data_IF_150388522084
#
_entry.id   IF_150388522084
#
_cell.length_a   1.000
_cell.length_b   1.000
_cell.length_c   1.000
_cell.angle_alpha   90.00
_cell.angle_beta   90.00
_cell.angle_gamma   90.00
#
_symmetry.space_group_name_H-M   'P 1'
#
loop_
_entity.id
_entity.type
_entity.pdbx_description
1 polymer ?
#
# COMPACT_ATOMS: atom_id res chain seq x y z
N UNK A 1 -3.03 -3.94 36.86
CA UNK A 1 -2.58 -4.79 35.78
C UNK A 1 -3.85 -3.93 34.61
N UNK A 2 -3.22 -3.25 33.76
CA UNK A 2 -4.13 -2.63 33.18
C UNK A 2 -4.22 -3.54 31.78
N UNK A 3 -5.08 -3.81 31.45
CA UNK A 3 -5.46 -4.62 30.03
C UNK A 3 -5.56 -3.54 28.84
N UNK A 4 -4.00 -3.45 28.29
CA UNK A 4 -4.01 -2.59 26.94
C UNK A 4 -5.20 -3.90 26.16
N UNK A 5 -6.18 -3.15 25.80
CA UNK A 5 -7.10 -4.04 24.54
C UNK A 5 -6.25 -3.94 23.01
N UNK A 6 -5.98 -5.23 22.84
CA UNK A 6 -5.17 -5.38 21.59
C UNK A 6 -5.92 -4.86 20.40
N UNK A 7 -4.85 -4.25 20.11
CA UNK A 7 -5.44 -3.48 18.78
C UNK A 7 -5.55 -4.37 18.18
N UNK A 8 -7.12 -4.86 17.64
CA UNK A 8 -7.75 -6.23 17.11
C UNK A 8 -7.94 -5.65 15.40
N UNK A 9 -6.61 -5.93 14.41
CA UNK A 9 -6.54 -5.38 13.13
C UNK A 9 -7.99 -6.36 12.61
N UNK A 10 -8.79 -5.72 12.29
CA UNK A 10 -10.03 -6.05 11.08
C UNK A 10 -9.69 -6.40 10.00
N UNK A 11 -10.38 -7.55 9.89
CA UNK A 11 -9.98 -7.82 8.52
C UNK A 11 -11.11 -6.93 7.46
N UNK A 12 -10.46 -6.59 6.53
CA UNK A 12 -11.17 -5.99 5.18
C UNK A 12 -11.16 -5.79 4.66
N UNK A 13 -12.21 -5.07 3.14
CA UNK A 13 -11.93 -4.72 1.49
C UNK A 13 -12.42 -3.38 1.63
N UNK A 14 -11.59 -2.92 0.88
CA UNK A 14 -11.99 -1.16 0.70
C UNK A 14 -11.19 -0.62 -0.88
N UNK A 15 -11.98 0.45 -1.16
CA UNK A 15 -11.46 1.16 -2.59
C UNK A 15 -10.28 2.28 -1.80
N UNK A 16 -9.35 2.51 -2.38
CA UNK A 16 -8.26 3.68 -1.59
C UNK A 16 -8.67 3.97 -3.36
N UNK A 17 -8.50 5.43 -2.79
CA UNK A 17 -8.48 6.70 -4.17
C UNK A 17 -7.83 7.73 -3.67
N UNK A 18 -6.62 8.14 -4.64
CA UNK A 18 -5.48 9.21 -4.55
C UNK A 18 -6.36 10.72 -5.60
N UNK A 19 -6.77 12.03 -4.68
CA UNK A 19 -7.43 12.59 -5.65
C UNK A 19 -6.58 13.95 -5.27
N UNK A 20 -6.02 14.92 -6.41
CA UNK A 20 -6.14 16.04 -5.90
C UNK A 20 -7.60 17.21 -5.94
N UNK A 21 -8.01 17.16 -4.46
CA UNK A 21 -9.21 17.70 -4.03
C UNK A 21 -9.82 19.19 -5.15
N UNK A 22 -8.85 20.07 -4.89
CA UNK A 22 -9.34 21.35 -5.84
C UNK A 22 -10.00 21.11 -7.60
N UNK A 23 -9.31 19.88 -7.74
CA UNK A 23 -9.33 20.00 -9.28
C UNK A 23 -10.48 18.35 -9.72
N UNK A 24 -10.43 17.73 -8.74
CA UNK A 24 -11.59 16.31 -8.78
C UNK A 24 -10.65 15.23 -9.79
N UNK A 25 -8.99 15.55 -9.91
CA UNK A 25 -8.50 14.77 -10.67
C UNK A 25 -8.24 13.88 -9.85
N UNK A 26 -9.08 12.30 -10.69
CA UNK A 26 -7.78 11.08 -9.99
C UNK A 26 -6.54 10.77 -10.33
N UNK A 27 -5.68 10.98 -9.07
CA UNK A 27 -4.14 10.43 -9.46
C UNK A 27 -3.77 8.88 -9.33
N UNK A 28 -4.33 8.61 -8.54
CA UNK A 28 -4.76 7.03 -8.26
C UNK A 28 -6.19 6.07 -7.73
N UNK A 29 -6.35 5.43 -7.90
CA UNK A 29 -7.33 4.19 -7.52
C UNK A 29 -6.91 2.69 -7.10
N UNK A 30 -7.21 2.14 -6.04
CA UNK A 30 -6.98 0.93 -6.27
C UNK A 30 -7.92 0.03 -5.33
N UNK A 31 -8.06 -1.44 -5.27
CA UNK A 31 -8.83 -2.15 -4.43
C UNK A 31 -7.75 -2.82 -3.31
N UNK A 32 -7.98 -2.74 -1.86
CA UNK A 32 -7.50 -3.26 -1.19
C UNK A 32 -8.03 -3.78 -0.34
N UNK A 33 -7.39 -5.31 0.27
CA UNK A 33 -7.73 -6.20 1.64
C UNK A 33 -6.51 -6.10 2.06
N UNK A 34 -7.08 -6.42 3.11
CA UNK A 34 -6.22 -6.56 4.27
C UNK A 34 -6.69 -7.51 5.49
N UNK A 35 -5.64 -7.77 5.85
CA UNK A 35 -6.18 -9.43 7.49
C UNK A 35 -4.82 -9.12 8.03
N UNK A 36 -5.03 -10.14 9.25
CA UNK A 36 -3.57 -10.79 10.18
C UNK A 36 -3.16 -11.32 8.79
N UNK A 37 -3.33 -12.31 7.73
CA UNK A 37 -2.62 -12.82 7.14
C UNK A 37 -1.81 -12.26 6.18
N UNK A 38 -2.29 -10.89 5.43
CA UNK A 38 -1.34 -10.16 4.90
C UNK A 38 -2.30 -9.31 4.40
N UNK A 39 -1.61 -8.54 2.95
CA UNK A 39 -2.08 -7.23 2.54
C UNK A 39 -1.87 -7.60 0.40
N UNK A 40 -3.23 -7.50 0.17
CA UNK A 40 -2.79 -7.07 -1.45
C UNK A 40 -3.73 -5.71 -1.66
N UNK A 41 -3.23 -4.92 -2.58
CA UNK A 41 -3.64 -3.73 -3.33
C UNK A 41 -3.49 -4.39 -4.92
N UNK A 42 -4.31 -4.37 -5.34
CA UNK A 42 -4.68 -4.11 -7.07
C UNK A 42 -5.43 -2.91 -7.53
N UNK A 43 -4.14 -2.25 -8.60
CA UNK A 43 -4.23 -1.33 -8.93
C UNK A 43 -5.54 -1.35 -10.17
N UNK A 44 -6.67 -0.31 -10.09
CA UNK A 44 -7.45 -0.18 -10.62
C UNK A 44 -7.54 0.70 -12.28
N UNK A 45 -6.42 1.57 -12.33
CA UNK A 45 -6.24 2.54 -13.33
C UNK A 45 -5.93 1.81 -14.61
N UNK A 46 -6.76 2.03 -15.97
CA UNK A 46 -6.94 1.56 -17.43
C UNK A 46 -5.20 0.48 -17.08
N UNK A 47 -4.26 1.89 -17.50
CA UNK A 47 -2.96 1.52 -17.91
C UNK A 47 -1.89 0.69 -16.96
N UNK A 48 -2.52 0.54 -16.09
CA UNK A 48 -1.74 -0.05 -14.57
C UNK A 48 -2.18 -1.75 -14.25
N UNK A 49 -1.98 -2.32 -14.88
CA UNK A 49 -2.15 -3.68 -14.29
C UNK A 49 -1.63 -4.37 -13.02
N UNK A 50 -0.98 -3.54 -12.20
CA UNK A 50 -0.03 -3.92 -11.53
C UNK A 50 -0.50 -4.36 -9.74
N UNK A 51 0.22 -5.28 -9.03
CA UNK A 51 -0.38 -5.67 -7.69
C UNK A 51 0.61 -6.09 -7.42
N UNK A 52 0.30 -5.45 -5.40
CA UNK A 52 1.37 -5.24 -4.29
C UNK A 52 0.47 -6.74 -3.62
N UNK A 53 1.30 -7.61 -3.38
CA UNK A 53 1.04 -8.44 -2.06
C UNK A 53 1.76 -8.95 -1.04
N UNK A 54 1.56 -8.72 0.27
CA UNK A 54 2.46 -9.02 1.04
C UNK A 54 1.73 -10.19 1.93
N UNK A 55 2.25 -11.48 2.30
CA UNK A 55 2.23 -12.69 2.88
C UNK A 55 2.88 -12.23 4.25
N UNK A 56 1.83 -12.06 5.37
CA UNK A 56 2.97 -11.99 6.45
C UNK A 56 3.21 -13.63 7.10
N UNK A 57 2.05 -14.76 6.61
CA UNK A 57 2.60 -16.45 7.48
C UNK A 57 3.86 -16.38 6.74
N UNK A 58 4.17 -16.59 5.68
CA UNK A 58 5.41 -16.84 4.92
C UNK A 58 6.65 -15.63 4.64
N UNK A 59 6.06 -14.58 5.18
CA UNK A 59 7.78 -13.17 5.59
C UNK A 59 7.78 -13.38 3.77
N UNK A 60 6.56 -13.27 3.16
CA UNK A 60 6.91 -12.83 1.46
C UNK A 60 6.31 -11.99 0.49
N UNK A 61 6.68 -11.15 0.25
CA UNK A 61 6.21 -9.93 -0.83
C UNK A 61 6.79 -10.22 -2.01
N UNK A 62 5.28 -9.79 -3.02
CA UNK A 62 5.24 -9.79 -4.06
C UNK A 62 5.07 -8.70 -5.08
N UNK A 63 5.48 -8.05 -6.04
CA UNK A 63 5.26 -7.40 -7.25
C UNK A 63 4.83 -7.88 -8.25
N UNK A 64 2.96 -7.93 -9.34
CA UNK A 64 2.94 -8.21 -10.31
C UNK A 64 2.66 -7.28 -11.34
N UNK A 65 2.43 -7.77 -12.67
CA UNK A 65 1.86 -7.17 -13.60
C UNK A 65 1.13 -8.51 -14.23
N UNK A 66 -0.18 -7.92 -13.70
CA UNK A 66 -1.21 -8.91 -14.21
C UNK A 66 -1.51 -8.83 -15.48
N UNK A 67 -1.13 -8.02 -16.49
CA UNK A 67 -1.48 -7.86 -17.92
C UNK A 67 -0.25 -8.72 -18.77
N UNK A 68 0.93 -8.71 -18.37
CA UNK A 68 1.95 -9.41 -19.13
C UNK A 68 2.04 -11.02 -17.57
N UNK A 69 1.13 -10.91 -16.90
CA UNK A 69 1.81 -12.45 -15.79
C UNK A 69 2.96 -12.61 -15.44
N UNK A 70 3.34 -11.09 -14.99
CA UNK A 70 4.46 -11.37 -14.53
C UNK A 70 4.45 -11.13 -13.26
N UNK A 71 5.33 -12.13 -11.81
CA UNK A 71 5.70 -11.72 -10.69
C UNK A 71 7.07 -11.53 -10.32
N UNK A 72 7.59 -10.81 -9.67
CA UNK A 72 8.53 -10.37 -8.63
C UNK A 72 8.75 -10.56 -7.23
N UNK A 73 9.33 -11.76 -6.79
CA UNK A 73 9.30 -11.30 -4.97
C UNK A 73 10.39 -10.46 -4.23
N UNK A 74 9.85 -9.97 -3.85
CA UNK A 74 11.45 -9.06 -2.93
C UNK A 74 11.85 -9.45 -1.84
N UNK A 75 13.59 -9.15 -1.77
CA UNK A 75 13.97 -9.51 -0.95
C UNK A 75 13.45 -9.15 0.55
N UNK A 76 13.07 -9.87 1.42
CA UNK A 76 12.80 -9.45 2.56
C UNK A 76 13.34 -9.38 3.88
N UNK A 77 14.44 -8.31 3.80
CA UNK A 77 15.65 -8.42 4.72
C UNK A 77 15.41 -7.79 6.16
N UNK A 78 14.80 -9.06 7.14
CA UNK A 78 14.69 -8.19 8.80
C UNK A 78 15.38 -7.66 9.27
N UNK A 79 15.68 -6.07 9.25
CA UNK A 79 15.93 -5.48 10.26
C UNK A 79 15.79 -5.64 11.53
N UNK A 80 16.54 -6.46 12.64
CA UNK A 80 16.49 -6.46 13.56
C UNK A 80 16.41 -5.30 14.40
N UNK A 81 15.36 -4.26 14.76
CA UNK A 81 15.64 -3.21 15.81
C UNK A 81 15.62 -3.91 17.22
N UNK A 82 17.32 -2.93 17.57
CA UNK A 82 17.40 -3.60 18.88
C UNK A 82 16.50 -2.53 20.12
N UNK A 83 15.86 -3.19 21.01
CA UNK A 83 15.34 -2.30 22.44
C UNK A 83 15.06 -1.11 22.79
N UNK A 84 14.44 -0.16 22.09
CA UNK A 84 15.01 0.90 22.38
C UNK A 84 13.77 2.27 22.27
N UNK A 85 13.15 1.53 20.89
CA UNK A 85 11.75 2.63 20.53
C UNK A 85 10.69 1.78 20.08
N UNK A 86 9.62 2.83 20.35
CA UNK A 86 8.21 1.49 20.39
C UNK A 86 7.70 1.47 18.87
N UNK A 87 7.49 0.54 18.66
CA UNK A 87 6.73 -0.03 17.40
C UNK A 87 6.83 0.66 16.34
N UNK A 88 8.20 1.07 15.26
CA UNK A 88 7.91 1.51 14.34
C UNK A 88 7.95 0.37 13.54
N UNK A 89 7.46 -0.27 13.34
CA UNK A 89 6.74 -1.70 12.63
C UNK A 89 6.50 -1.62 11.06
N UNK A 90 7.77 -1.96 10.43
CA UNK A 90 7.54 -2.61 9.09
C UNK A 90 7.28 -1.22 7.71
N UNK A 91 7.92 -0.39 8.09
CA UNK A 91 7.61 1.13 7.70
C UNK A 91 7.97 1.17 5.92
N UNK A 92 8.42 0.12 5.55
CA UNK A 92 8.93 -0.27 4.29
C UNK A 92 8.06 -1.00 3.46
N UNK A 93 6.92 -1.79 3.78
CA UNK A 93 5.72 -2.23 3.06
C UNK A 93 5.63 -0.51 2.03
N UNK A 94 5.66 -1.62 0.65
CA UNK A 94 5.40 -0.83 -0.43
C UNK A 94 3.48 -0.32 -0.62
N UNK A 95 2.56 -0.44 0.18
CA UNK A 95 1.73 -0.41 0.88
C UNK A 95 1.66 0.78 1.78
N UNK A 96 2.55 2.17 1.79
CA UNK A 96 3.11 2.93 2.90
C UNK A 96 1.84 3.85 2.66
N UNK A 97 0.87 3.20 2.58
CA UNK A 97 -0.53 4.43 2.71
C UNK A 97 -1.35 3.64 3.46
N UNK A 98 -0.92 2.67 3.74
CA UNK A 98 -2.04 2.27 5.14
C UNK A 98 -1.80 2.48 6.56
N UNK A 99 -2.38 3.41 6.93
CA UNK A 99 -1.51 3.73 8.43
C UNK A 99 -2.57 3.59 9.25
N UNK A 100 -1.98 2.62 10.48
CA UNK A 100 -2.89 2.01 11.64
C UNK A 100 -2.89 2.89 12.99
N UNK A 101 -2.08 4.12 12.81
CA UNK A 101 -2.52 5.03 14.31
C UNK A 101 -2.02 6.68 13.25
N UNK A 102 -3.13 7.85 13.95
CA UNK A 102 -2.27 9.34 13.22
C UNK A 102 -1.00 9.41 13.10
N UNK A 103 -0.73 10.27 12.51
CA UNK A 103 0.80 11.16 12.19
C UNK A 103 1.88 9.90 11.95
N UNK A 104 1.71 8.50 11.87
CA UNK A 104 2.96 7.94 11.47
C UNK A 104 4.16 7.94 12.62
N UNK A 105 4.70 8.71 13.85
CA UNK A 105 5.40 8.66 14.32
C UNK A 105 5.70 10.37 14.19
N UNK A 106 5.05 11.28 13.35
CA UNK A 106 5.28 12.60 13.30
C UNK A 106 4.53 13.44 14.76
N UNK A 107 4.92 14.38 14.95
CA UNK A 107 4.17 15.10 16.20
C UNK A 107 2.53 15.14 15.73
N UNK A 108 1.91 14.42 16.30
CA UNK A 108 0.20 14.80 16.40
C UNK A 108 -0.39 15.34 17.48
N UNK A 109 -1.40 16.19 16.76
CA UNK A 109 -2.31 17.35 17.56
C UNK A 109 -3.80 16.77 17.26
N UNK A 110 -4.91 16.47 17.97
CA UNK A 110 -5.98 16.04 17.98
C UNK A 110 -7.03 17.27 18.00
N UNK A 111 -7.84 17.79 17.27
CA UNK A 111 -8.35 18.66 16.90
C UNK A 111 -10.29 17.95 17.20
N UNK A 112 -10.60 17.10 17.01
CA UNK A 112 -11.79 17.22 17.47
C UNK A 112 -12.24 15.38 16.73
N UNK A 113 -13.39 15.18 16.97
CA UNK A 113 -14.26 14.21 16.13
C UNK A 113 -15.13 14.79 14.93
N UNK A 114 -15.08 13.89 13.83
CA UNK A 114 -15.71 14.34 12.66
C UNK A 114 -17.05 13.47 12.33
N UNK A 115 -17.78 13.31 11.25
CA UNK A 115 -18.29 12.34 10.43
C UNK A 115 -17.91 12.41 8.74
N UNK A 116 -17.46 11.36 8.25
CA UNK A 116 -16.68 10.78 7.26
C UNK A 116 -17.78 9.53 6.74
N UNK A 117 -18.16 9.99 5.51
CA UNK A 117 -19.37 8.85 5.40
C UNK A 117 -19.84 7.96 5.86
N UNK A 118 -20.69 8.48 7.09
CA UNK A 118 -21.37 7.68 8.34
C UNK A 118 -20.68 7.27 9.14
N UNK A 119 -19.26 7.59 9.03
CA UNK A 119 -18.47 7.04 10.32
C UNK A 119 -18.00 7.88 10.91
N UNK A 120 -18.04 8.15 12.31
CA UNK A 120 -17.43 8.73 13.39
C UNK A 120 -15.60 8.67 13.40
N UNK A 121 -15.02 9.68 12.78
CA UNK A 121 -13.45 9.95 12.92
C UNK A 121 -12.91 10.82 14.00
N UNK A 122 -11.68 10.48 14.41
CA UNK A 122 -11.16 11.76 14.92
C UNK A 122 -10.20 12.17 14.13
N UNK A 123 -10.13 13.87 13.84
CA UNK A 123 -9.62 14.74 13.07
C UNK A 123 -7.97 15.19 13.72
N UNK A 124 -7.03 14.97 12.81
CA UNK A 124 -5.43 15.11 13.53
C UNK A 124 -5.13 15.93 12.47
N UNK A 125 -4.39 16.89 13.27
CA UNK A 125 -3.27 17.97 12.46
C UNK A 125 -1.81 16.77 12.63
N UNK A 126 -0.95 16.68 11.81
CA UNK A 126 0.06 16.00 11.85
C UNK A 126 1.32 16.85 11.53
N UNK A 127 1.98 17.93 12.07
CA UNK A 127 3.03 18.53 11.76
C UNK A 127 4.42 16.96 11.48
N UNK A 128 4.85 17.24 9.88
CA UNK A 128 5.91 16.51 9.67
C UNK A 128 7.14 17.22 9.76
N UNK A 129 8.40 16.25 9.62
CA UNK A 129 9.53 16.84 9.73
C UNK A 129 10.18 18.00 9.00
N UNK A 130 9.40 18.17 8.38
CA UNK A 130 9.99 19.36 7.13
C UNK A 130 9.22 20.50 7.65
N UNK A 131 8.21 20.56 8.88
CA UNK A 131 7.07 21.50 8.93
C UNK A 131 5.96 21.55 8.55
N UNK A 132 6.00 20.87 6.84
CA UNK A 132 4.83 20.65 6.47
C UNK A 132 3.69 20.63 6.97
N UNK A 133 2.34 20.77 7.13
CA UNK A 133 1.39 19.68 8.03
C UNK A 133 0.29 19.30 7.43
N UNK A 134 -0.04 17.96 7.83
CA UNK A 134 -1.32 17.11 6.91
C UNK A 134 -2.45 16.81 8.01
N UNK A 135 -3.56 17.22 7.43
CA UNK A 135 -4.94 16.68 8.06
C UNK A 135 -4.94 15.09 8.15
N UNK A 136 -5.13 13.83 9.24
CA UNK A 136 -5.43 12.76 8.80
C UNK A 136 -7.15 12.83 9.81
N UNK A 137 -7.97 11.69 9.03
CA UNK A 137 -9.01 11.29 9.70
C UNK A 137 -8.84 9.59 9.95
N UNK A 138 -8.87 9.27 11.67
CA UNK A 138 -8.28 8.24 11.99
C UNK A 138 -9.71 7.60 12.36
N UNK A 139 -10.16 6.28 12.37
CA UNK A 139 -11.10 5.67 13.05
C UNK A 139 -10.66 4.86 14.14
N UNK A 140 -10.99 5.30 15.47
CA UNK A 140 -10.85 4.23 16.55
C UNK A 140 -11.43 2.55 16.21
N UNK A 141 -12.92 2.87 16.01
CA UNK A 141 -13.31 1.57 15.47
C UNK A 141 -12.36 0.63 14.96
N UNK A 142 -11.47 1.34 13.87
CA UNK A 142 -11.05 0.05 12.77
C UNK A 142 -9.20 0.13 12.65
N UNK A 143 -9.06 1.05 13.71
CA UNK A 143 -8.08 1.53 13.86
C UNK A 143 -7.28 1.60 12.98
N UNK A 144 -7.55 2.46 12.15
CA UNK A 144 -7.14 2.96 10.77
C UNK A 144 -7.19 4.69 10.13
N UNK A 145 -6.51 4.94 9.59
CA UNK A 145 -6.29 6.51 8.78
C UNK A 145 -7.42 6.15 7.98
N UNK A 146 -8.48 6.48 7.36
CA UNK A 146 -9.33 6.33 6.59
C UNK A 146 -9.14 7.52 5.33
N UNK A 147 -8.50 8.79 6.02
CA UNK A 147 -8.59 10.00 4.89
C UNK A 147 -7.24 10.62 5.51
N UNK A 148 -6.45 11.12 4.46
CA UNK A 148 -4.97 12.16 4.88
C UNK A 148 -5.46 12.67 3.73
N UNK A 149 -4.75 14.30 3.87
CA UNK A 149 -4.93 15.53 3.31
C UNK A 149 -3.87 16.10 3.43
N UNK A 150 -3.16 16.41 2.30
CA UNK A 150 -1.58 17.12 2.23
C UNK A 150 -1.99 18.65 2.41
N UNK A 151 -0.79 19.64 2.92
CA UNK A 151 -1.42 20.79 2.02
C UNK A 151 -1.33 21.18 0.61
N UNK A 152 -0.64 20.59 -0.03
CA UNK A 152 -1.03 20.71 -2.00
C UNK A 152 -2.09 20.40 -2.18
N UNK A 153 -3.37 19.61 -1.82
CA UNK A 153 -4.70 19.44 -1.95
C UNK A 153 -4.82 17.90 -2.17
N UNK A 154 -3.70 17.47 -2.09
CA UNK A 154 -3.87 15.91 -2.27
C UNK A 154 -4.68 15.31 -1.14
N UNK A 155 -5.56 14.35 -1.39
CA UNK A 155 -6.14 13.45 -0.33
C UNK A 155 -6.33 11.93 -0.91
N UNK A 156 -5.81 11.36 0.26
CA UNK A 156 -5.86 9.87 0.21
C UNK A 156 -6.83 9.26 1.04
N UNK A 157 -7.87 8.61 0.60
CA UNK A 157 -9.26 8.12 1.09
C UNK A 157 -9.15 6.57 0.85
N UNK A 158 -9.85 5.91 1.88
CA UNK A 158 -10.37 4.23 1.75
C UNK A 158 -12.39 4.63 2.28
N UNK A 159 -12.47 4.49 0.91
CA UNK A 159 -13.94 4.52 1.04
C UNK A 159 -14.28 2.39 0.59
N UNK A 160 -15.67 2.73 0.61
CA UNK A 160 -16.55 1.37 0.53
C UNK A 160 -15.73 0.32 1.30
N UNK A 161 -15.59 0.38 2.83
CA UNK A 161 -14.93 -0.59 3.46
C UNK A 161 -16.00 -1.72 4.15
N UNK A 162 -15.66 -2.78 3.67
CA UNK A 162 -16.33 -3.99 4.62
C UNK A 162 -15.52 -4.55 5.40
N UNK A 163 -16.17 -5.12 6.38
CA UNK A 163 -15.04 -6.29 6.67
C UNK A 163 -15.45 -7.52 5.98
N UNK A 164 -14.28 -8.31 6.07
CA UNK A 164 -14.39 -9.49 5.03
C UNK A 164 -13.73 -10.50 6.26
N UNK A 165 -14.09 -12.13 5.61
CA UNK A 165 -12.79 -13.08 6.24
C UNK A 165 -11.49 -13.16 4.82
N UNK A 166 -10.85 -13.13 4.41
CA UNK A 166 -10.12 -13.19 3.41
C UNK A 166 -9.60 -15.02 3.74
N UNK A 167 -9.44 -15.63 1.98
CA UNK A 167 -8.57 -16.93 2.48
C UNK A 167 -7.10 -16.36 2.05
N UNK A 168 -6.50 -17.30 3.13
CA UNK A 168 -4.91 -17.38 3.03
C UNK A 168 -4.27 -17.77 1.69
N UNK A 169 -4.82 -18.00 0.26
CA UNK A 169 -4.80 -17.82 -1.29
C UNK A 169 -4.94 -16.62 -1.58
N UNK A 170 -5.86 -15.55 -0.98
CA UNK A 170 -5.81 -14.16 -1.15
C UNK A 170 -4.56 -13.68 -1.39
N UNK A 171 -3.86 -13.58 -0.08
CA UNK A 171 -2.02 -13.29 -0.31
C UNK A 171 -1.10 -13.90 -1.06
N UNK A 172 -1.49 -14.65 -2.23
CA UNK A 172 -0.28 -15.21 -2.66
C UNK A 172 -0.48 -15.53 -4.38
N UNK A 173 0.50 -14.74 -4.91
CA UNK A 173 0.07 -14.84 -6.56
C UNK A 173 -0.01 -15.97 -7.22
N UNK A 174 -0.86 -15.47 -8.17
CA UNK A 174 -1.73 -17.31 -9.02
C UNK A 174 -0.47 -17.79 -9.19
N UNK A 175 -0.50 -18.90 -9.27
CA UNK A 175 0.43 -20.35 -9.80
C UNK A 175 1.01 -19.92 -11.29
N UNK A 176 0.23 -19.77 -12.74
CA UNK A 176 0.26 -19.26 -13.64
C UNK A 176 1.24 -18.08 -13.92
N UNK A 177 1.44 -17.52 -13.09
CA UNK A 177 2.27 -16.29 -12.93
C UNK A 177 3.56 -16.49 -13.32
N UNK A 178 4.12 -16.01 -14.58
CA UNK A 178 5.77 -16.04 -14.39
C UNK A 178 7.02 -15.24 -13.54
N UNK A 179 7.52 -16.02 -12.74
CA UNK A 179 8.76 -15.67 -12.16
C UNK A 179 9.62 -14.55 -12.67
N UNK A 180 10.09 -13.66 -12.51
CA UNK A 180 11.05 -12.63 -13.46
C UNK A 180 11.74 -12.02 -11.97
N UNK A 181 13.00 -11.14 -12.77
CA UNK A 181 13.75 -10.19 -12.14
C UNK A 181 13.21 -8.82 -11.84
N UNK A 182 13.24 -7.96 -11.29
CA UNK A 182 12.75 -6.33 -11.24
C UNK A 182 13.11 -6.24 -12.08
N UNK A 183 14.30 -6.27 -12.81
CA UNK A 183 14.31 -5.59 -14.14
C UNK A 183 13.81 -6.04 -15.37
N UNK A 184 13.40 -7.06 -15.42
CA UNK A 184 12.30 -7.58 -16.19
C UNK A 184 11.31 -7.00 -15.69
N UNK A 185 10.44 -6.83 -14.81
CA UNK A 185 9.13 -6.73 -14.36
C UNK A 185 9.14 -4.97 -14.28
N UNK A 186 9.85 -4.13 -14.56
CA UNK A 186 10.09 -2.66 -15.06
C UNK A 186 10.02 -2.00 -16.38
N UNK A 187 11.10 -2.95 -16.68
CA UNK A 187 11.36 -3.07 -18.24
C UNK A 187 10.02 -3.52 -19.15
N UNK A 188 9.33 -2.90 -20.34
CA UNK A 188 8.36 -3.19 -21.10
C UNK A 188 8.71 -3.74 -22.25
N UNK A 189 10.31 -3.68 -22.42
CA UNK A 189 10.86 -4.14 -23.39
C UNK A 189 11.44 -5.62 -23.52
N UNK A 190 10.63 -6.18 -24.93
CA UNK A 190 10.94 -7.97 -25.06
C UNK A 190 12.55 -7.50 -25.49
N UNK A 191 13.43 -8.87 -25.68
CA UNK A 191 14.76 -8.92 -25.94
C UNK A 191 14.95 -8.69 -27.53
N UNK A 192 15.94 -7.55 -27.89
CA UNK A 192 16.69 -7.20 -28.85
C UNK A 192 17.31 -8.43 -29.29
N UNK A 193 16.67 -9.21 -30.69
CA UNK A 193 16.76 -9.83 -31.07
C UNK A 193 18.42 -9.95 -31.17
N UNK A 194 18.73 -10.94 -31.17
CA UNK A 194 20.45 -10.55 -31.62
C UNK A 194 20.43 -10.42 -33.24
N UNK A 195 21.78 -9.16 -33.57
CA UNK A 195 22.24 -8.69 -34.42
C UNK A 195 23.18 -9.86 -34.99
N UNK A 196 22.53 -10.14 -35.80
CA UNK A 196 23.34 -11.04 -37.20
C UNK A 196 23.86 -10.05 -38.11
N UNK A 197 24.95 -9.84 -37.87
CA UNK A 197 25.66 -9.54 -38.68
C UNK A 197 26.34 -10.17 -39.95
N UNK A 198 25.63 -9.60 -41.35
CA UNK A 198 25.88 -10.29 -42.24
C UNK A 198 26.82 -9.64 -42.64
N UNK A 199 27.78 -10.73 -42.96
CA UNK A 199 29.36 -10.66 -43.69
C UNK A 199 28.82 -10.32 -45.80
N UNK A 200 28.92 -9.19 -45.47
CA UNK A 200 29.23 -8.58 -47.24
C UNK A 200 30.48 -9.22 -47.42
N UNK A 201 30.55 -10.30 -48.95
CA UNK A 201 31.21 -10.21 -49.40
C UNK A 201 31.91 -9.34 -50.08
N UNK A 202 33.47 -8.48 -49.55
CA UNK A 202 34.62 -8.51 -50.45
C UNK A 202 34.72 -9.01 -52.00
N UNK A 203 34.45 -8.10 -52.93
CA UNK A 203 35.17 -8.43 -54.19
C UNK A 203 36.76 -8.34 -54.06
#
# INVERSE_FOLDING_TARGET
MAHHPGLQLRSFSALFRVVHEDSGTVLDEASVLSSELGVRVDQLHEDSASTFIANYAEHQIWFMDRRRQLVHQLPVELVQHDEADGIESVQHAPAGFIHHAPCGGATGRLQGNEMIHGRLVQRWICTLPDQSVDTQWYSTTHSLVLRARTVDGVVSELTDIRERTPKPESFRPPSHFRRVGIEELLNPIVPISSYVEQKIPSK
#
